data_IF_056071620832
#
_entry.id   IF_056071620832
#
_cell.length_a   1.000
_cell.length_b   1.000
_cell.length_c   1.000
_cell.angle_alpha   90.00
_cell.angle_beta   90.00
_cell.angle_gamma   90.00
#
_symmetry.space_group_name_H-M   'P 1'
#
loop_
_entity.id
_entity.type
_entity.pdbx_description
1 polymer ?
2 non-polymer ?
#
# COMPACT_ATOMS: atom_id res chain seq x y z
N UNK A 1 11.95 12.41 2.10
CA UNK A 1 11.45 13.71 1.63
C UNK A 1 11.98 13.96 0.23
N UNK A 2 11.10 14.31 -0.72
CA UNK A 2 11.20 14.20 -2.19
C UNK A 2 9.86 13.55 -2.59
N UNK A 3 9.86 12.35 -3.16
CA UNK A 3 8.72 11.44 -3.18
C UNK A 3 9.17 10.04 -2.77
N UNK A 4 8.76 9.47 -1.63
CA UNK A 4 8.06 9.93 -0.40
C UNK A 4 6.54 9.98 -0.49
N UNK A 5 6.01 9.67 -1.67
CA UNK A 5 4.59 9.74 -1.99
C UNK A 5 4.03 8.40 -2.52
N UNK A 6 2.74 8.40 -2.84
CA UNK A 6 1.97 7.28 -3.35
C UNK A 6 0.74 7.73 -4.14
N UNK A 7 -0.06 6.75 -4.59
CA UNK A 7 -1.36 6.96 -5.20
C UNK A 7 -2.30 5.78 -4.89
N UNK A 8 -3.58 6.05 -4.74
CA UNK A 8 -4.60 4.99 -4.63
C UNK A 8 -5.10 4.66 -6.05
N UNK A 9 -5.37 3.37 -6.32
CA UNK A 9 -5.73 2.91 -7.65
C UNK A 9 -7.22 3.04 -7.94
N UNK A 10 -7.55 3.61 -9.10
CA UNK A 10 -8.87 3.69 -9.72
C UNK A 10 -9.66 2.38 -9.57
N UNK A 11 -10.94 2.53 -9.26
CA UNK A 11 -11.99 1.51 -9.34
C UNK A 11 -13.37 2.10 -8.98
N UNK A 12 -14.40 1.95 -9.85
CA UNK A 12 -15.80 2.18 -9.50
C UNK A 12 -16.46 0.92 -8.90
N UNK A 13 -15.72 -0.19 -8.77
CA UNK A 13 -16.21 -1.48 -8.27
C UNK A 13 -16.07 -1.63 -6.75
N UNK A 14 -16.21 -2.85 -6.21
CA UNK A 14 -16.20 -3.08 -4.76
C UNK A 14 -14.82 -2.90 -4.12
N UNK A 15 -13.73 -3.06 -4.88
CA UNK A 15 -12.37 -3.07 -4.39
C UNK A 15 -11.38 -2.31 -5.30
N UNK A 16 -10.22 -2.02 -4.72
CA UNK A 16 -9.11 -1.20 -5.18
C UNK A 16 -7.81 -1.67 -4.51
N UNK A 17 -6.69 -0.98 -4.76
CA UNK A 17 -5.35 -1.25 -4.24
C UNK A 17 -4.58 0.07 -4.07
N UNK A 18 -3.55 0.14 -3.21
CA UNK A 18 -2.81 1.38 -2.94
C UNK A 18 -1.29 1.15 -2.85
N UNK A 19 -0.56 2.03 -3.54
CA UNK A 19 0.91 2.05 -3.64
C UNK A 19 1.46 3.33 -3.00
N UNK A 20 2.59 3.29 -2.28
CA UNK A 20 3.13 4.45 -1.52
C UNK A 20 4.56 4.23 -1.03
N UNK A 21 5.27 5.31 -0.79
CA UNK A 21 6.68 5.31 -0.37
C UNK A 21 6.82 5.38 1.14
N UNK A 22 7.21 4.29 1.80
CA UNK A 22 7.50 4.31 3.24
C UNK A 22 8.95 4.73 3.47
N UNK A 23 9.16 5.70 4.38
CA UNK A 23 10.46 6.22 4.79
C UNK A 23 10.53 6.28 6.32
N UNK A 24 11.65 5.83 6.91
CA UNK A 24 11.88 5.78 8.34
C UNK A 24 12.86 6.90 8.76
N UNK A 25 12.40 7.93 9.50
CA UNK A 25 13.27 8.99 10.00
C UNK A 25 14.00 8.63 11.31
N UNK A 26 13.62 7.54 11.98
CA UNK A 26 14.16 7.15 13.27
C UNK A 26 15.46 6.37 13.16
N UNK A 27 16.01 6.10 14.33
CA UNK A 27 17.27 5.42 14.60
C UNK A 27 17.04 3.94 14.97
N UNK A 28 15.76 3.57 15.05
CA UNK A 28 15.21 2.23 15.25
C UNK A 28 14.32 1.85 14.06
N UNK A 29 14.11 0.54 13.79
CA UNK A 29 13.37 0.09 12.62
C UNK A 29 11.86 0.31 12.80
N UNK A 30 11.18 0.66 11.70
CA UNK A 30 9.72 0.70 11.63
C UNK A 30 9.21 -0.52 10.89
N UNK A 31 8.00 -0.87 11.29
CA UNK A 31 7.35 -2.11 10.84
C UNK A 31 5.86 -1.94 10.63
N UNK A 32 5.45 -1.98 9.36
CA UNK A 32 4.10 -1.75 8.90
C UNK A 32 3.33 -3.06 8.90
N UNK A 33 2.39 -3.22 9.85
CA UNK A 33 1.66 -4.48 10.09
C UNK A 33 0.19 -4.39 9.66
N UNK A 34 -0.34 -3.17 9.49
CA UNK A 34 -1.73 -2.88 9.16
C UNK A 34 -1.93 -1.52 8.50
N UNK A 35 -3.17 -1.18 8.20
CA UNK A 35 -3.53 0.13 7.67
C UNK A 35 -5.00 0.47 7.97
N UNK A 36 -5.40 1.66 7.50
CA UNK A 36 -6.73 2.24 7.57
C UNK A 36 -6.85 3.28 6.45
N UNK A 37 -8.08 3.73 6.15
CA UNK A 37 -8.42 4.65 5.07
C UNK A 37 -9.91 4.98 5.16
N UNK A 38 -10.37 6.17 4.72
CA UNK A 38 -11.78 6.52 4.71
C UNK A 38 -12.53 5.92 3.52
N UNK A 39 -11.81 5.30 2.56
CA UNK A 39 -12.40 4.68 1.35
C UNK A 39 -12.23 3.14 1.32
N UNK A 40 -12.44 2.46 2.45
CA UNK A 40 -12.59 1.00 2.50
C UNK A 40 -13.29 0.51 3.78
N UNK A 41 -13.76 -0.74 3.76
CA UNK A 41 -14.28 -1.51 4.91
C UNK A 41 -13.20 -2.50 5.44
N UNK A 42 -12.56 -3.23 4.52
CA UNK A 42 -11.30 -3.93 4.75
C UNK A 42 -10.18 -3.13 4.10
N UNK A 43 -9.06 -3.05 4.82
CA UNK A 43 -7.74 -3.09 4.19
C UNK A 43 -7.18 -4.50 4.33
N UNK A 44 -6.32 -4.91 3.40
CA UNK A 44 -5.45 -6.09 3.47
C UNK A 44 -4.06 -5.70 3.00
N UNK A 45 -3.02 -6.31 3.56
CA UNK A 45 -1.63 -6.06 3.16
C UNK A 45 -1.10 -7.19 2.29
N UNK A 46 -0.71 -6.86 1.05
CA UNK A 46 -0.31 -7.81 0.01
C UNK A 46 1.12 -7.59 -0.54
N UNK A 47 1.66 -8.67 -1.07
CA UNK A 47 2.79 -8.70 -2.02
C UNK A 47 2.30 -8.82 -3.48
N UNK A 48 3.24 -8.82 -4.44
CA UNK A 48 3.04 -9.18 -5.85
C UNK A 48 4.39 -9.68 -6.36
N UNK A 49 4.36 -10.60 -7.34
CA UNK A 49 5.54 -11.36 -7.77
C UNK A 49 5.39 -11.94 -9.18
N UNK A 50 6.52 -12.38 -9.75
CA UNK A 50 6.59 -13.19 -10.96
C UNK A 50 6.69 -14.68 -10.60
N UNK A 51 6.05 -15.56 -11.39
CA UNK A 51 5.92 -16.99 -11.11
C UNK A 51 5.91 -17.80 -12.40
N UNK A 52 6.39 -19.04 -12.34
CA UNK A 52 6.41 -19.98 -13.44
C UNK A 52 5.38 -21.09 -13.19
N UNK A 53 4.64 -21.50 -14.23
CA UNK A 53 3.84 -22.73 -14.23
C UNK A 53 4.01 -23.35 -15.63
N UNK A 54 4.37 -24.64 -15.73
CA UNK A 54 4.66 -25.34 -17.01
C UNK A 54 5.85 -24.75 -17.81
N UNK A 55 6.74 -23.97 -17.18
CA UNK A 55 7.77 -23.19 -17.90
C UNK A 55 7.23 -21.93 -18.58
N UNK A 56 5.98 -21.56 -18.27
CA UNK A 56 5.26 -20.39 -18.76
C UNK A 56 5.09 -19.39 -17.59
N UNK A 57 5.66 -18.21 -17.80
CA UNK A 57 5.88 -17.21 -16.75
C UNK A 57 4.75 -16.18 -16.67
N UNK A 58 4.11 -16.12 -15.52
CA UNK A 58 2.95 -15.30 -15.15
C UNK A 58 3.30 -14.40 -13.95
N UNK A 59 2.36 -13.60 -13.46
CA UNK A 59 2.46 -12.87 -12.19
C UNK A 59 1.40 -13.36 -11.18
N UNK A 60 1.60 -13.04 -9.91
CA UNK A 60 0.72 -13.42 -8.81
C UNK A 60 0.80 -12.47 -7.62
N UNK A 61 -0.04 -12.71 -6.62
CA UNK A 61 -0.28 -11.83 -5.48
C UNK A 61 -0.79 -12.67 -4.31
N UNK A 62 -0.40 -12.27 -3.10
CA UNK A 62 -0.70 -12.94 -1.84
C UNK A 62 -0.80 -11.90 -0.72
N UNK A 63 -1.56 -12.16 0.36
CA UNK A 63 -1.46 -11.37 1.58
C UNK A 63 -0.17 -11.72 2.34
N UNK A 64 0.34 -10.78 3.14
CA UNK A 64 1.58 -10.89 3.92
C UNK A 64 1.40 -10.26 5.32
N UNK A 65 2.17 -10.68 6.34
CA UNK A 65 1.89 -10.34 7.74
C UNK A 65 2.34 -8.94 8.12
N UNK A 66 3.37 -8.41 7.43
CA UNK A 66 3.93 -7.06 7.64
C UNK A 66 5.04 -6.76 6.63
N UNK A 67 5.38 -5.47 6.54
CA UNK A 67 6.58 -4.96 5.87
C UNK A 67 7.52 -4.32 6.90
N UNK A 68 8.82 -4.34 6.61
CA UNK A 68 9.86 -3.75 7.45
C UNK A 68 10.47 -2.55 6.74
N UNK A 69 10.87 -1.53 7.50
CA UNK A 69 11.74 -0.44 7.01
C UNK A 69 12.87 -0.14 8.02
N UNK A 70 14.16 -0.27 7.63
CA UNK A 70 15.29 -0.04 8.52
C UNK A 70 15.44 1.47 8.85
N UNK A 71 16.14 1.83 9.95
CA UNK A 71 16.33 3.21 10.39
C UNK A 71 17.05 4.04 9.35
N UNK A 72 16.58 5.29 9.16
CA UNK A 72 17.07 6.26 8.14
C UNK A 72 16.82 5.82 6.68
N UNK A 73 16.31 4.60 6.49
CA UNK A 73 16.06 3.96 5.21
C UNK A 73 14.63 4.16 4.69
N UNK A 74 14.33 3.53 3.55
CA UNK A 74 13.03 3.61 2.88
C UNK A 74 12.73 2.34 2.08
N UNK A 75 11.44 2.04 1.91
CA UNK A 75 10.92 0.95 1.07
C UNK A 75 9.51 1.34 0.61
N UNK A 76 9.26 1.37 -0.70
CA UNK A 76 7.91 1.64 -1.21
C UNK A 76 7.07 0.35 -1.26
N UNK A 77 5.79 0.50 -0.92
CA UNK A 77 4.71 -0.30 -1.50
C UNK A 77 4.61 0.04 -3.00
N UNK A 78 5.47 -0.57 -3.79
CA UNK A 78 5.63 -0.31 -5.23
C UNK A 78 4.66 -1.15 -6.09
N UNK A 79 4.21 -0.63 -7.26
CA UNK A 79 3.30 -1.35 -8.14
C UNK A 79 3.88 -2.65 -8.72
N UNK A 80 5.21 -2.78 -8.81
CA UNK A 80 5.87 -4.05 -9.16
C UNK A 80 5.99 -5.04 -7.99
N UNK A 81 5.16 -4.91 -6.94
CA UNK A 81 5.23 -5.72 -5.72
C UNK A 81 4.27 -5.29 -4.61
N UNK A 82 4.79 -4.89 -3.46
CA UNK A 82 3.98 -4.78 -2.23
C UNK A 82 3.00 -3.61 -2.28
N UNK A 83 1.79 -3.85 -1.77
CA UNK A 83 0.68 -2.90 -1.83
C UNK A 83 -0.42 -3.25 -0.82
N UNK A 84 -1.23 -2.26 -0.43
CA UNK A 84 -2.49 -2.54 0.27
C UNK A 84 -3.58 -2.88 -0.74
N UNK A 85 -4.43 -3.85 -0.44
CA UNK A 85 -5.74 -4.03 -1.08
C UNK A 85 -6.81 -3.30 -0.26
N UNK A 86 -7.65 -2.51 -0.91
CA UNK A 86 -8.76 -1.81 -0.29
C UNK A 86 -10.06 -2.45 -0.79
N UNK A 87 -10.94 -2.90 0.10
CA UNK A 87 -12.21 -3.52 -0.26
C UNK A 87 -13.36 -2.89 0.54
N UNK A 88 -14.53 -2.72 -0.09
CA UNK A 88 -15.68 -2.02 0.49
C UNK A 88 -15.54 -0.50 0.48
N UNK A 89 -15.07 0.07 -0.64
CA UNK A 89 -14.83 1.51 -0.80
C UNK A 89 -16.04 2.42 -0.58
N UNK A 90 -15.71 3.65 -0.21
CA UNK A 90 -16.68 4.66 0.25
C UNK A 90 -16.77 5.89 -0.67
N UNK A 91 -15.77 6.06 -1.53
CA UNK A 91 -15.84 6.80 -2.82
C UNK A 91 -15.67 5.74 -3.92
N UNK A 92 -16.55 5.63 -4.93
CA UNK A 92 -16.18 5.00 -6.19
C UNK A 92 -15.14 5.92 -6.81
N UNK A 93 -13.87 5.47 -6.85
CA UNK A 93 -12.71 6.31 -6.93
C UNK A 93 -11.97 6.13 -8.24
N UNK A 94 -11.40 7.25 -8.64
CA UNK A 94 -11.15 7.58 -10.05
C UNK A 94 -10.02 8.60 -10.21
N UNK A 95 -9.55 8.74 -11.45
CA UNK A 95 -8.40 9.57 -11.79
C UNK A 95 -8.68 11.02 -11.36
N UNK A 96 -7.75 11.56 -10.58
CA UNK A 96 -7.77 12.93 -10.07
C UNK A 96 -8.43 13.11 -8.70
N UNK A 97 -8.91 12.06 -8.04
CA UNK A 97 -9.34 12.15 -6.63
C UNK A 97 -8.16 12.09 -5.64
N UNK A 98 -8.48 11.91 -4.36
CA UNK A 98 -7.78 12.38 -3.17
C UNK A 98 -8.23 11.47 -2.03
N UNK A 99 -7.29 10.80 -1.36
CA UNK A 99 -7.55 9.74 -0.38
C UNK A 99 -6.46 9.69 0.71
N UNK A 100 -6.89 9.61 1.98
CA UNK A 100 -5.98 9.30 3.09
C UNK A 100 -5.66 7.81 3.19
N UNK A 101 -4.42 7.51 3.59
CA UNK A 101 -4.06 6.25 4.27
C UNK A 101 -3.46 6.55 5.65
N UNK A 102 -3.83 5.67 6.58
CA UNK A 102 -3.28 5.45 7.92
C UNK A 102 -2.44 4.16 7.87
N UNK A 103 -1.23 4.11 8.46
CA UNK A 103 -0.32 2.98 8.33
C UNK A 103 0.11 2.53 9.72
N UNK A 104 -0.38 1.35 10.13
CA UNK A 104 -0.26 0.81 11.48
C UNK A 104 1.14 0.23 11.68
N UNK A 105 1.94 0.89 12.52
CA UNK A 105 3.34 0.57 12.77
C UNK A 105 3.49 -0.12 14.13
N UNK A 106 4.33 -1.18 14.19
CA UNK A 106 4.42 -2.09 15.34
C UNK A 106 4.85 -1.40 16.65
N UNK A 107 4.05 -1.62 17.70
CA UNK A 107 4.30 -1.12 19.05
C UNK A 107 3.91 0.34 19.21
N UNK A 108 2.61 0.64 19.19
CA UNK A 108 2.02 1.91 19.61
C UNK A 108 2.22 3.07 18.63
N UNK A 109 2.41 2.81 17.33
CA UNK A 109 2.75 3.84 16.33
C UNK A 109 1.79 3.82 15.14
N UNK A 110 1.70 4.97 14.47
CA UNK A 110 0.99 5.14 13.20
C UNK A 110 1.60 6.27 12.39
N UNK A 111 1.48 6.19 11.05
CA UNK A 111 1.77 7.28 10.12
C UNK A 111 0.50 7.61 9.30
N UNK A 112 0.26 8.89 9.02
CA UNK A 112 -0.79 9.35 8.09
C UNK A 112 -0.14 9.85 6.78
N UNK A 113 -0.68 9.45 5.62
CA UNK A 113 -0.36 10.03 4.30
C UNK A 113 -1.65 10.50 3.61
N UNK A 114 -1.55 11.48 2.72
CA UNK A 114 -2.62 11.83 1.76
C UNK A 114 -2.07 11.62 0.35
N UNK A 115 -2.79 10.83 -0.44
CA UNK A 115 -2.42 10.38 -1.78
C UNK A 115 -3.51 10.82 -2.80
N UNK A 116 -3.15 11.13 -4.05
CA UNK A 116 -4.12 11.24 -5.14
C UNK A 116 -4.63 9.87 -5.60
N UNK A 117 -5.73 9.83 -6.35
CA UNK A 117 -6.20 8.61 -7.03
C UNK A 117 -5.87 8.67 -8.53
N UNK A 118 -5.45 7.54 -9.11
CA UNK A 118 -4.92 7.43 -10.47
C UNK A 118 -5.40 6.15 -11.20
N UNK A 119 -5.58 6.23 -12.53
CA UNK A 119 -5.99 5.13 -13.41
C UNK A 119 -4.81 4.24 -13.81
N UNK A 120 -4.14 3.68 -12.80
CA UNK A 120 -2.79 3.11 -12.86
C UNK A 120 -2.74 1.68 -12.32
X LIG B 1 -3.68 -7.04 -3.90
#
# INVERSE_FOLDING_TARGET
>A
GSFTEGWVRFSPGPNAAAYLTLENPGDLPLRLVGARTPVAERVELHETFMREVEGKKVMGMRPVPFLEVPPKGRVELKPGGYHFMLLGLKRPLKAGEEVELDLLFAGGKVLKVVLPVEAR
>B hetero
1 CU1 CU
#
